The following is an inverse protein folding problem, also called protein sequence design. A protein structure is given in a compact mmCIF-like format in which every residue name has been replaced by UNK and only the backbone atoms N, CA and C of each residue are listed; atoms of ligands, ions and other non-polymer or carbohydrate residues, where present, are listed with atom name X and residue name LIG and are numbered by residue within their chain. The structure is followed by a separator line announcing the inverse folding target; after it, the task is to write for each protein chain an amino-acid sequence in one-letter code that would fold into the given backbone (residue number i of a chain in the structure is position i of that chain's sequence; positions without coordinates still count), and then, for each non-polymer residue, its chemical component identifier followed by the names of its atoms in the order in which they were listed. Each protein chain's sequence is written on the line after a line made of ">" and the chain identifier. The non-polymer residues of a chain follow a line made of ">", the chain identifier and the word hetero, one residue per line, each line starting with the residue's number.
data_IF_344242824113
#
_entry.id   IF_344242824113
#
_cell.length_a   1.000
_cell.length_b   1.000
_cell.length_c   1.000
_cell.angle_alpha   90.00
_cell.angle_beta   90.00
_cell.angle_gamma   90.00
#
_symmetry.space_group_name_H-M   'P 1'
#
loop_
_entity.id
_entity.type
_entity.pdbx_description
1 polymer ?
#
# COMPACT_ATOMS: atom_id res chain seq x y z
N UNK A 1 10.83 4.67 16.49
CA UNK A 1 9.69 4.41 17.33
C UNK A 1 8.40 4.37 16.32
N UNK A 2 7.61 3.87 17.33
CA UNK A 2 6.30 3.66 16.36
C UNK A 2 5.28 4.88 16.75
N UNK A 3 4.77 5.31 16.31
CA UNK A 3 3.59 6.85 16.76
C UNK A 3 2.53 6.46 15.95
N UNK A 4 1.49 6.40 16.82
CA UNK A 4 0.64 5.85 16.22
C UNK A 4 -1.06 6.92 16.28
N UNK A 5 -1.38 6.79 15.43
CA UNK A 5 -2.34 8.68 15.40
C UNK A 5 -3.73 8.06 15.83
N UNK A 6 -4.48 8.94 16.47
CA UNK A 6 -5.36 9.15 17.32
C UNK A 6 -6.49 8.38 16.62
N UNK A 7 -6.27 8.55 14.68
CA UNK A 7 -7.30 7.49 14.27
C UNK A 7 -7.11 5.92 14.15
N UNK A 8 -5.83 5.38 14.26
CA UNK A 8 -5.40 4.10 13.99
C UNK A 8 -5.50 3.87 15.89
N UNK A 9 -5.73 4.38 16.44
CA UNK A 9 -6.03 3.72 17.96
C UNK A 9 -6.98 3.55 18.28
N UNK A 10 -7.84 4.39 17.79
CA UNK A 10 -9.43 4.18 17.80
C UNK A 10 -9.62 2.40 17.16
N UNK A 11 -9.51 2.68 15.93
CA UNK A 11 -9.57 1.27 15.34
C UNK A 11 -8.86 0.24 15.89
N UNK A 12 -7.66 0.06 16.24
CA UNK A 12 -6.61 -0.91 16.94
C UNK A 12 -7.90 -1.13 17.97
N UNK A 13 -8.23 -0.05 18.85
CA UNK A 13 -9.07 -1.15 20.53
C UNK A 13 -10.43 -1.66 20.00
N UNK A 14 -11.30 -0.83 18.74
CA UNK A 14 -11.96 -1.84 18.01
C UNK A 14 -11.83 -3.36 17.75
N UNK A 15 -10.67 -3.21 16.72
CA UNK A 15 -10.30 -4.58 16.00
C UNK A 15 -10.35 -5.51 17.68
N UNK A 16 -9.62 -5.11 18.34
CA UNK A 16 -9.59 -5.97 19.70
C UNK A 16 -10.61 -6.27 20.62
N UNK A 17 -11.44 -5.34 20.60
CA UNK A 17 -12.70 -5.63 21.00
C UNK A 17 -13.85 -6.73 20.45
N UNK A 18 -13.39 -7.05 18.71
CA UNK A 18 -13.95 -7.67 18.27
C UNK A 18 -13.61 -8.85 17.95
N UNK A 19 -12.16 -9.38 19.05
CA UNK A 19 -11.81 -10.40 19.17
C UNK A 19 -10.33 -11.26 18.07
N UNK A 20 -9.84 -9.54 17.11
CA UNK A 20 -9.04 -9.76 16.37
C UNK A 20 -7.60 -9.18 16.41
N UNK A 21 -7.15 -9.32 17.16
CA UNK A 21 -6.11 -9.02 18.51
C UNK A 21 -4.59 -9.75 18.24
N UNK A 22 -4.87 -11.17 17.94
CA UNK A 22 -3.86 -12.23 17.71
C UNK A 22 -3.88 -12.01 15.73
N UNK A 23 -4.76 -11.58 15.09
CA UNK A 23 -4.29 -11.42 13.83
C UNK A 23 -2.82 -11.18 13.67
N UNK A 24 -2.43 -11.52 12.45
CA UNK A 24 -1.11 -11.21 11.78
C UNK A 24 -0.80 -9.35 11.37
N UNK A 25 0.18 -9.20 11.21
CA UNK A 25 0.10 -7.65 10.68
C UNK A 25 0.39 -7.72 9.24
N UNK A 26 0.09 -7.05 8.49
CA UNK A 26 0.43 -6.71 6.96
C UNK A 26 0.69 -5.07 7.07
N UNK A 27 2.52 -4.97 6.59
CA UNK A 27 2.86 -3.77 6.59
C UNK A 27 2.59 -2.83 5.35
N UNK A 28 1.50 -1.69 5.39
CA UNK A 28 1.54 -1.51 4.05
C UNK A 28 2.17 0.00 3.65
N UNK A 29 3.10 0.45 3.77
CA UNK A 29 4.44 1.16 3.14
C UNK A 29 5.04 1.19 2.06
N UNK A 30 5.49 2.83 1.82
CA UNK A 30 6.69 2.68 0.63
C UNK A 30 7.37 1.27 0.02
N UNK A 31 7.79 0.93 -0.63
CA UNK A 31 8.46 -0.05 -1.34
C UNK A 31 10.35 0.05 -1.43
N UNK A 32 10.34 1.49 -1.60
CA UNK A 32 11.64 2.60 -2.05
C UNK A 32 12.30 2.55 -0.73
N UNK A 33 12.30 2.34 0.64
CA UNK A 33 12.91 2.37 1.58
C UNK A 33 12.35 1.27 2.66
N UNK A 34 13.23 1.17 3.77
CA UNK A 34 12.89 0.60 4.93
C UNK A 34 12.45 1.07 5.87
N UNK A 35 12.67 2.30 5.61
CA UNK A 35 11.65 3.40 6.56
C UNK A 35 9.96 3.72 5.52
N UNK A 36 9.53 4.79 6.38
CA UNK A 36 8.14 5.18 5.82
C UNK A 36 8.22 6.11 4.86
N UNK A 37 9.59 6.71 4.68
CA UNK A 37 9.98 7.81 3.59
C UNK A 37 11.14 7.44 2.23
N UNK A 38 10.35 7.45 1.23
CA UNK A 38 11.02 6.70 0.31
C UNK A 38 12.75 7.39 -0.28
N UNK A 39 12.58 8.77 -0.01
CA UNK A 39 13.95 9.37 0.14
C UNK A 39 15.10 8.81 0.76
N UNK A 40 14.69 8.26 2.09
CA UNK A 40 15.78 7.65 2.94
C UNK A 40 15.92 5.93 2.12
N UNK A 41 17.43 6.28 1.51
CA UNK A 41 17.84 4.80 1.01
C UNK A 41 19.23 4.55 1.53
N UNK A 42 19.37 2.94 1.07
CA UNK A 42 19.47 2.40 2.07
C UNK A 42 19.08 1.27 3.94
N UNK A 43 20.29 1.70 4.51
CA UNK A 43 19.30 1.22 5.42
C UNK A 43 19.80 2.15 6.62
N UNK A 44 18.41 2.96 6.37
CA UNK A 44 18.13 4.32 7.59
C UNK A 44 18.10 3.45 8.76
N UNK A 45 18.09 4.46 10.13
CA UNK A 45 18.29 4.04 11.61
C UNK A 45 17.95 5.28 12.08
N UNK A 46 16.99 4.52 13.45
CA UNK A 46 16.10 6.07 14.18
C UNK A 46 15.23 6.46 13.59
N UNK A 47 14.80 5.95 12.71
CA UNK A 47 13.55 6.73 11.92
C UNK A 47 11.86 6.60 12.83
N UNK A 48 10.76 6.61 12.60
CA UNK A 48 9.63 6.51 13.71
C UNK A 48 8.90 5.97 12.50
N UNK A 49 7.80 4.75 12.90
CA UNK A 49 6.61 4.36 12.07
C UNK A 49 5.60 5.20 12.39
N UNK A 50 5.20 5.99 11.51
CA UNK A 50 3.81 6.35 11.73
C UNK A 50 2.67 5.93 11.27
N UNK A 51 2.04 4.98 12.45
CA UNK A 51 0.38 4.29 11.72
C UNK A 51 -0.51 4.96 11.98
N UNK A 52 -1.26 5.38 10.62
CA UNK A 52 -2.23 6.48 10.07
C UNK A 52 -3.53 5.62 10.85
N UNK A 53 -3.64 4.43 9.98
CA UNK A 53 -4.69 3.92 10.26
C UNK A 53 -4.18 2.60 10.02
N UNK A 54 -5.55 1.27 10.43
CA UNK A 54 -5.35 -0.06 10.53
C UNK A 54 -6.93 -0.67 9.35
N UNK A 55 -6.39 -1.72 8.79
CA UNK A 55 -7.67 -2.10 8.22
C UNK A 55 -7.74 -3.23 8.25
N UNK A 56 -9.00 -4.13 9.09
CA UNK A 56 -8.75 -5.29 9.01
C UNK A 56 -9.75 -6.42 7.55
N UNK A 57 -8.75 -6.92 7.48
CA UNK A 57 -9.18 -8.32 6.52
C UNK A 57 -9.55 -9.58 7.04
N UNK A 58 -10.60 -9.63 7.91
CA UNK A 58 -11.04 -11.20 8.16
C UNK A 58 -11.06 -12.25 7.99
N UNK A 59 -11.26 -11.98 6.49
CA UNK A 59 -11.38 -13.42 5.52
C UNK A 59 -10.11 -13.62 5.42
N UNK A 60 -8.93 -12.81 5.37
CA UNK A 60 -8.03 -13.28 4.94
C UNK A 60 -6.81 -13.59 6.07
N UNK A 61 -7.34 -13.03 7.48
CA UNK A 61 -6.61 -13.70 8.30
C UNK A 61 -5.59 -12.52 8.64
N UNK A 62 -5.98 -11.31 8.46
CA UNK A 62 -4.50 -10.59 9.26
C UNK A 62 -5.06 -8.82 9.36
N UNK A 63 -4.55 -7.82 9.88
CA UNK A 63 -4.45 -6.60 9.87
C UNK A 63 -3.60 -5.73 9.09
N UNK A 64 -4.14 -5.05 8.56
CA UNK A 64 -3.46 -4.05 7.60
C UNK A 64 -2.88 -2.55 8.37
N UNK A 65 -1.56 -2.36 8.68
CA UNK A 65 -1.19 -1.27 9.12
C UNK A 65 -0.92 -0.33 8.10
N UNK A 66 -1.42 0.80 7.84
CA UNK A 66 -0.98 1.93 7.03
C UNK A 66 -0.28 3.16 7.42
N UNK A 67 0.76 2.95 6.90
CA UNK A 67 2.40 4.35 7.15
C UNK A 67 1.67 5.57 6.26
N UNK A 68 1.62 5.68 5.41
CA UNK A 68 1.53 6.42 4.19
C UNK A 68 0.33 6.03 3.25
N UNK A 69 0.39 6.94 2.25
CA UNK A 69 -0.70 7.10 1.18
C UNK A 69 -0.44 5.44 -0.13
N UNK A 70 -1.06 4.99 0.34
CA UNK A 70 -1.02 3.64 -0.37
C UNK A 70 -1.97 3.81 -1.98
N UNK A 71 -1.87 4.04 -2.84
CA UNK A 71 -2.16 3.79 -4.57
C UNK A 71 -3.15 2.29 -4.37
N UNK A 72 -4.29 2.55 -4.00
CA UNK A 72 -4.88 1.36 -4.48
C UNK A 72 -6.04 1.41 -5.62
N UNK A 73 -5.74 2.61 -6.27
CA UNK A 73 -6.59 2.65 -7.90
C UNK A 73 -5.55 3.29 -8.87
N UNK A 74 -4.50 3.11 -9.53
CA UNK A 74 -3.58 3.64 -10.46
C UNK A 74 -4.50 4.31 -11.69
N UNK A 75 -3.94 5.53 -11.66
CA UNK A 75 -4.61 6.40 -12.90
C UNK A 75 -3.85 6.34 -14.06
N UNK A 76 -4.43 6.50 -15.24
CA UNK A 76 -4.17 6.82 -16.54
C UNK A 76 -2.78 8.01 -16.99
N UNK A 77 -1.64 7.55 -17.57
CA UNK A 77 -0.70 8.50 -17.82
C UNK A 77 -1.25 10.16 -18.71
N UNK A 78 -0.79 11.01 -18.79
CA UNK A 78 -1.17 11.80 -19.70
C UNK A 78 -1.89 11.45 -21.25
N UNK A 79 -0.33 10.29 -21.81
CA UNK A 79 -0.47 9.77 -22.89
C UNK A 79 -0.92 8.34 -22.84
N UNK A 80 -2.28 7.93 -22.62
CA UNK A 80 -2.03 6.27 -22.33
C UNK A 80 -1.51 5.44 -23.15
N UNK A 81 -1.24 3.85 -23.10
CA UNK A 81 -0.98 3.08 -23.90
C UNK A 81 -1.64 2.58 -25.20
N UNK A 82 -3.06 3.07 -24.67
CA UNK A 82 -4.06 2.94 -25.23
C UNK A 82 -4.23 3.64 -26.65
N UNK A 83 -3.82 4.53 -26.32
CA UNK A 83 -3.60 5.42 -27.60
C UNK A 83 -2.74 4.73 -29.19
N UNK A 84 -1.86 3.82 -28.45
CA UNK A 84 -1.36 3.12 -29.47
C UNK A 84 -1.34 1.82 -29.50
N UNK A 85 -2.37 1.17 -29.20
CA UNK A 85 -2.51 -0.28 -29.20
C UNK A 85 -3.71 -0.37 -30.26
N UNK A 86 -3.23 -1.27 -31.00
CA UNK A 86 -3.81 -1.85 -32.30
C UNK A 86 -3.80 -3.20 -32.90
N UNK A 87 -4.43 -3.44 -34.05
CA UNK A 87 -4.30 -5.36 -34.62
C UNK A 87 -4.07 -4.80 -36.03
N UNK A 88 -2.69 -5.13 -36.87
CA UNK A 88 -2.37 -5.13 -37.61
C UNK A 88 -3.31 -6.25 -38.68
N UNK A 89 -3.17 -6.54 -40.06
CA UNK A 89 -3.94 -7.14 -40.99
C UNK A 89 -3.92 -8.96 -40.62
N UNK A 90 -2.49 -9.16 -39.89
CA UNK A 90 -2.40 -9.99 -39.68
C UNK A 90 -2.80 -11.02 -38.42
N UNK A 91 -3.59 -10.03 -37.82
CA UNK A 91 -4.08 -10.39 -36.74
C UNK A 91 -3.29 -10.11 -35.31
N UNK A 92 -1.86 -9.09 -35.90
CA UNK A 92 -0.94 -9.24 -35.03
C UNK A 92 -1.15 -7.76 -33.88
N UNK A 93 -0.88 -7.57 -32.02
CA UNK A 93 -1.17 -7.06 -31.56
C UNK A 93 0.09 -5.87 -31.47
N UNK A 94 -0.47 -4.43 -31.77
CA UNK A 94 0.82 -3.68 -31.39
C UNK A 94 0.42 -3.00 -30.53
N UNK A 95 1.30 -1.92 -30.10
CA UNK A 95 1.79 -1.27 -29.43
C UNK A 95 1.43 -1.50 -27.23
N UNK A 96 0.98 -2.99 -27.24
CA UNK A 96 0.64 -3.56 -26.07
C UNK A 96 2.17 -3.84 -25.06
N UNK A 97 2.79 -3.75 -25.80
CA UNK A 97 4.33 -3.92 -25.12
C UNK A 97 5.29 -2.89 -25.83
N UNK A 98 6.26 -2.53 -24.92
CA UNK A 98 7.02 -1.45 -25.61
C UNK A 98 8.52 -2.08 -25.89
#
# INVERSE_FOLDING_TARGET
>A
GINIHAKADRQLKQIKSWGYGSLPVCMAKTQYSFSHDPNLLGAPTGFEIPIREFRLNAGAGFVVAVLGEIMTMPGLPKRPAAADMDMDENGNLLGVFG
#
